data_IF_809892877607
#
_entry.id   IF_809892877607
#
_cell.length_a   1.000
_cell.length_b   1.000
_cell.length_c   1.000
_cell.angle_alpha   90.00
_cell.angle_beta   90.00
_cell.angle_gamma   90.00
#
_symmetry.space_group_name_H-M   'P 1'
#
loop_
_entity.id
_entity.type
_entity.pdbx_description
1 polymer ?
#
# COMPACT_ATOMS: atom_id res chain seq x y z
N UNK A 1 -12.25 -17.66 11.62
CA UNK A 1 -13.40 -18.85 11.45
C UNK A 1 -13.08 -18.80 9.39
N UNK A 2 -12.00 -19.77 8.96
CA UNK A 2 -12.12 -19.43 7.47
C UNK A 2 -13.22 -19.74 6.50
N UNK A 3 -13.68 -19.33 5.85
CA UNK A 3 -14.35 -19.58 4.70
C UNK A 3 -14.15 -20.24 3.53
N UNK A 4 -14.11 -21.26 3.37
CA UNK A 4 -13.41 -21.93 2.06
C UNK A 4 -14.38 -21.59 1.61
N UNK A 5 -14.85 -20.75 0.45
CA UNK A 5 -15.40 -20.68 -1.01
C UNK A 5 -15.64 -22.26 -1.70
N UNK A 6 -16.28 -23.09 -2.08
CA UNK A 6 -16.24 -24.26 -2.64
C UNK A 6 -16.80 -24.11 -4.35
N UNK A 7 -15.87 -24.14 -4.80
CA UNK A 7 -16.01 -24.29 -6.65
C UNK A 7 -17.11 -25.10 -6.75
N UNK A 8 -17.77 -25.20 -7.92
CA UNK A 8 -18.92 -25.95 -8.39
C UNK A 8 -18.07 -26.48 -9.42
N UNK A 9 -18.45 -28.17 -9.21
CA UNK A 9 -17.73 -29.32 -10.17
C UNK A 9 -19.31 -29.31 -11.30
N UNK A 10 -18.18 -29.32 -12.83
CA UNK A 10 -19.38 -29.06 -13.87
C UNK A 10 -19.18 -30.69 -14.59
N UNK A 11 -20.28 -31.00 -14.49
CA UNK A 11 -20.40 -32.27 -15.33
C UNK A 11 -19.93 -32.61 -16.71
N UNK A 12 -19.03 -33.50 -17.16
CA UNK A 12 -18.68 -33.93 -18.60
C UNK A 12 -19.75 -35.06 -19.03
N UNK A 13 -20.95 -34.45 -19.58
CA UNK A 13 -21.57 -35.44 -20.58
C UNK A 13 -21.07 -36.12 -21.39
N UNK A 14 -20.85 -37.68 -21.07
CA UNK A 14 -20.39 -38.27 -22.27
C UNK A 14 -20.81 -39.32 -22.78
N UNK A 15 -21.09 -39.04 -24.38
CA UNK A 15 -21.86 -39.46 -24.98
C UNK A 15 -21.31 -40.76 -25.98
N UNK A 16 -21.24 -42.00 -25.91
CA UNK A 16 -20.78 -42.77 -26.55
C UNK A 16 -21.50 -43.14 -27.52
N UNK A 17 -20.98 -43.77 -28.85
CA UNK A 17 -21.05 -43.54 -30.37
C UNK A 17 -20.70 -44.82 -30.56
N UNK A 18 -21.59 -46.12 -31.08
CA UNK A 18 -21.07 -47.44 -31.21
C UNK A 18 -22.02 -47.53 -32.17
N UNK A 19 -21.14 -47.64 -33.27
CA UNK A 19 -21.43 -48.33 -35.26
C UNK A 19 -19.93 -48.38 -35.45
N UNK A 20 -19.12 -49.67 -36.45
CA UNK A 20 -19.45 -50.77 -36.64
C UNK A 20 -18.68 -51.73 -37.74
N UNK A 21 -18.52 -52.72 -37.05
CA UNK A 21 -17.28 -53.79 -37.53
C UNK A 21 -17.37 -53.64 -39.06
N UNK A 22 -16.16 -53.67 -40.15
CA UNK A 22 -15.63 -54.13 -41.24
C UNK A 22 -14.17 -54.59 -41.12
N UNK A 23 -14.35 -55.74 -42.04
CA UNK A 23 -12.85 -56.18 -42.15
C UNK A 23 -11.31 -55.81 -42.37
N UNK A 24 -10.01 -55.90 -42.05
CA UNK A 24 -9.20 -56.53 -42.92
C UNK A 24 -8.36 -55.84 -43.91
N UNK A 25 -7.24 -55.28 -44.01
CA UNK A 25 -6.28 -55.80 -43.94
C UNK A 25 -5.13 -54.53 -44.01
N UNK A 26 -3.96 -54.45 -43.88
CA UNK A 26 -2.28 -54.02 -44.06
C UNK A 26 -2.03 -52.53 -42.67
N UNK A 27 -1.17 -53.01 -42.33
CA UNK A 27 -0.31 -51.96 -41.94
C UNK A 27 -0.40 -50.65 -42.24
N UNK A 28 -0.85 -50.04 -41.74
CA UNK A 28 -0.42 -47.95 -41.91
C UNK A 28 -0.94 -47.70 -40.45
N UNK A 29 0.35 -47.78 -39.79
CA UNK A 29 0.24 -46.80 -38.34
C UNK A 29 0.49 -45.62 -38.75
N UNK A 30 -0.49 -45.37 -39.64
CA UNK A 30 -0.96 -43.55 -39.99
C UNK A 30 -1.37 -43.15 -38.64
N UNK A 31 -0.44 -42.63 -37.73
CA UNK A 31 -0.80 -41.19 -36.66
C UNK A 31 -1.78 -40.22 -36.88
N UNK A 32 -2.97 -40.66 -36.38
CA UNK A 32 -4.04 -39.95 -36.70
C UNK A 32 -3.66 -38.31 -36.38
N UNK A 33 -3.33 -36.90 -37.53
CA UNK A 33 -3.48 -36.34 -37.11
C UNK A 33 -3.85 -35.84 -36.07
N UNK A 34 -2.89 -35.40 -34.80
CA UNK A 34 -3.42 -34.36 -33.95
C UNK A 34 -4.12 -33.37 -33.79
N UNK A 35 -5.57 -33.44 -34.40
CA UNK A 35 -6.23 -31.80 -34.94
C UNK A 35 -5.05 -30.55 -34.19
N UNK A 36 -4.68 -29.73 -34.98
CA UNK A 36 -4.19 -28.83 -33.94
C UNK A 36 -5.33 -27.69 -33.50
N UNK A 37 -5.47 -27.52 -32.47
CA UNK A 37 -6.69 -26.80 -32.02
C UNK A 37 -6.23 -25.02 -31.70
N UNK A 38 -7.32 -24.10 -32.03
CA UNK A 38 -6.56 -22.73 -31.72
C UNK A 38 -6.82 -22.49 -30.45
N UNK A 39 -5.36 -21.75 -29.96
CA UNK A 39 -5.19 -21.44 -28.49
C UNK A 39 -6.22 -20.38 -28.05
N UNK A 40 -6.59 -20.65 -26.70
CA UNK A 40 -7.74 -20.10 -26.05
C UNK A 40 -7.87 -19.78 -24.30
N UNK A 41 -8.41 -18.89 -24.61
CA UNK A 41 -8.01 -17.77 -22.92
C UNK A 41 -8.67 -18.59 -21.70
N UNK A 42 -7.92 -19.42 -20.67
CA UNK A 42 -8.77 -19.74 -19.65
C UNK A 42 -8.93 -18.85 -18.51
N UNK A 43 -8.15 -17.98 -18.81
CA UNK A 43 -8.30 -16.75 -17.27
C UNK A 43 -7.52 -15.48 -17.28
N UNK A 44 -8.42 -14.29 -16.85
CA UNK A 44 -7.66 -12.95 -16.98
C UNK A 44 -7.56 -12.77 -15.69
N UNK A 45 -6.52 -11.74 -15.42
CA UNK A 45 -6.50 -10.79 -14.41
C UNK A 45 -6.21 -9.67 -14.58
N UNK A 46 -6.97 -8.46 -14.03
CA UNK A 46 -8.39 -8.65 -13.77
C UNK A 46 -9.01 -9.20 -14.55
N UNK A 47 -9.93 -9.92 -13.48
CA UNK A 47 -11.17 -10.89 -14.42
C UNK A 47 -12.51 -9.54 -15.28
N UNK A 48 -13.14 -10.58 -16.05
CA UNK A 48 -13.75 -9.51 -17.18
C UNK A 48 -14.77 -9.09 -16.52
N UNK A 49 -14.72 -7.65 -16.72
CA UNK A 49 -15.31 -6.37 -15.53
C UNK A 49 -15.18 -6.63 -14.24
N UNK A 50 -14.01 -6.82 -13.91
CA UNK A 50 -13.67 -6.57 -11.92
C UNK A 50 -13.60 -5.10 -12.18
N UNK A 51 -14.09 -5.14 -11.29
CA UNK A 51 -13.73 -3.18 -10.36
C UNK A 51 -13.18 -3.08 -9.52
N UNK A 52 -12.97 -2.18 -8.86
CA UNK A 52 -11.93 -1.22 -7.96
C UNK A 52 -10.29 -1.93 -8.04
N UNK A 53 -10.46 -2.18 -8.90
CA UNK A 53 -8.71 -2.46 -9.28
C UNK A 53 -7.42 -1.48 -8.71
N UNK A 54 -6.64 -1.87 -8.21
CA UNK A 54 -5.53 -0.67 -7.99
C UNK A 54 -5.54 -0.33 -8.95
N UNK A 55 -4.49 0.78 -9.28
CA UNK A 55 -4.05 1.95 -10.15
C UNK A 55 -2.57 1.04 -10.79
N UNK A 56 -1.76 0.66 -10.10
CA UNK A 56 -0.62 -0.07 -9.96
C UNK A 56 -0.62 -1.65 -10.62
N UNK A 57 -1.95 -2.16 -10.56
CA UNK A 57 -2.37 -3.92 -11.01
C UNK A 57 -1.52 -3.88 -12.05
N UNK A 58 -0.95 -5.32 -12.70
CA UNK A 58 -0.45 -6.39 -13.80
C UNK A 58 -1.94 -6.29 -13.88
N UNK A 59 -1.87 -6.72 -16.20
CA UNK A 59 -2.45 -7.60 -16.65
C UNK A 59 -2.38 -8.29 -16.86
N UNK A 60 -2.84 -9.67 -17.14
CA UNK A 60 -2.28 -11.10 -17.02
C UNK A 60 -3.67 -11.38 -17.88
N UNK A 61 -2.81 -12.19 -18.58
CA UNK A 61 -3.45 -13.47 -19.32
C UNK A 61 -3.38 -14.97 -19.39
N UNK A 62 -3.71 -15.71 -18.64
CA UNK A 62 -3.33 -17.01 -18.78
C UNK A 62 -4.33 -17.93 -20.25
N UNK A 63 -3.06 -18.63 -21.14
CA UNK A 63 -3.46 -19.11 -22.54
C UNK A 63 -3.59 -20.75 -22.10
N UNK A 64 -4.56 -21.33 -22.71
CA UNK A 64 -4.73 -23.14 -23.13
C UNK A 64 -3.13 -23.90 -23.26
N UNK A 65 -2.52 -23.27 -24.00
CA UNK A 65 -1.50 -23.78 -24.16
C UNK A 65 -0.30 -22.99 -24.20
N UNK A 66 0.67 -23.55 -24.32
CA UNK A 66 2.21 -22.22 -24.90
C UNK A 66 2.40 -21.95 -26.43
N UNK A 67 2.03 -20.35 -26.05
CA UNK A 67 2.48 -19.45 -27.19
C UNK A 67 3.97 -19.16 -27.83
N UNK A 68 3.77 -18.52 -28.94
CA UNK A 68 5.41 -18.49 -29.77
C UNK A 68 5.49 -17.14 -28.68
N UNK A 69 6.84 -17.05 -27.98
CA UNK A 69 7.04 -15.37 -27.32
C UNK A 69 7.23 -14.56 -28.05
N UNK A 70 7.79 -15.10 -29.20
CA UNK A 70 7.79 -14.00 -30.56
C UNK A 70 6.75 -13.02 -30.72
N UNK A 71 5.95 -13.64 -31.00
CA UNK A 71 4.10 -13.11 -31.51
C UNK A 71 3.78 -12.10 -29.52
N UNK A 72 4.16 -12.48 -28.53
CA UNK A 72 3.47 -12.10 -27.60
C UNK A 72 4.41 -10.91 -26.98
N UNK A 73 3.79 -9.47 -27.28
CA UNK A 73 4.57 -8.54 -27.34
C UNK A 73 3.31 -7.16 -27.34
N UNK A 74 3.59 -6.01 -26.98
CA UNK A 74 2.88 -5.02 -27.09
C UNK A 74 1.92 -4.46 -28.20
N UNK A 75 2.54 -5.55 -28.89
CA UNK A 75 1.56 -4.90 -30.50
C UNK A 75 0.37 -5.79 -30.35
N UNK A 76 0.29 -7.04 -29.77
CA UNK A 76 -0.27 -8.19 -29.66
C UNK A 76 -1.23 -8.36 -27.99
N UNK A 77 -0.50 -7.87 -27.07
CA UNK A 77 -1.34 -7.55 -26.06
C UNK A 77 -1.00 -5.88 -25.54
N UNK A 78 -2.15 -5.57 -25.33
CA UNK A 78 -2.42 -4.12 -25.64
C UNK A 78 -3.73 -4.03 -24.15
N UNK A 79 -3.70 -2.56 -23.80
CA UNK A 79 -4.26 -2.07 -22.96
C UNK A 79 -4.94 -0.10 -23.32
N UNK A 80 -6.30 -0.12 -23.23
CA UNK A 80 -6.57 1.17 -23.25
C UNK A 80 -7.39 1.57 -22.53
N UNK A 81 -7.71 2.73 -22.83
CA UNK A 81 -8.73 4.35 -22.27
C UNK A 81 -9.40 4.66 -23.37
N UNK A 82 -10.22 3.91 -23.44
CA UNK A 82 -11.34 4.01 -24.67
C UNK A 82 -10.64 3.77 -26.24
N UNK A 83 -9.58 5.10 -26.50
CA UNK A 83 -9.19 5.04 -27.48
C UNK A 83 -8.01 5.21 -27.80
N UNK A 84 -7.25 5.11 -26.39
CA UNK A 84 -5.89 5.84 -26.09
C UNK A 84 -5.23 4.61 -25.28
N UNK A 85 -3.75 4.62 -26.55
CA UNK A 85 -3.35 3.35 -25.75
C UNK A 85 -2.62 3.60 -24.42
N UNK A 86 -2.49 2.72 -23.40
CA UNK A 86 -1.70 3.45 -22.28
C UNK A 86 -0.71 2.06 -22.56
N UNK A 87 0.53 2.75 -21.82
CA UNK A 87 2.07 2.57 -22.42
C UNK A 87 2.55 1.46 -21.15
N UNK A 88 3.34 0.53 -21.49
CA UNK A 88 3.24 -0.89 -20.62
C UNK A 88 4.22 -1.61 -21.17
N UNK A 89 4.71 -2.43 -20.26
CA UNK A 89 6.05 -3.69 -21.36
C UNK A 89 4.88 -4.86 -20.95
N UNK A 90 5.37 -5.69 -22.05
CA UNK A 90 4.90 -6.99 -21.92
C UNK A 90 6.09 -8.06 -21.97
N UNK A 91 5.36 -9.08 -20.72
CA UNK A 91 6.39 -10.07 -20.39
C UNK A 91 5.62 -11.33 -20.95
N UNK A 92 6.33 -12.47 -21.36
CA UNK A 92 5.58 -14.10 -21.32
C UNK A 92 6.78 -14.82 -20.85
N UNK A 93 5.57 -16.18 -20.02
CA UNK A 93 6.42 -16.93 -19.42
C UNK A 93 5.07 -18.26 -19.39
N UNK A 94 6.16 -19.67 -19.53
CA UNK A 94 5.20 -20.54 -19.15
C UNK A 94 3.76 -20.69 -20.31
N UNK A 95 2.78 -20.46 -19.26
CA UNK A 95 1.24 -19.82 -20.27
C UNK A 95 0.68 -18.80 -20.38
N UNK A 96 1.63 -17.53 -19.52
CA UNK A 96 1.19 -16.31 -19.07
C UNK A 96 2.29 -15.13 -19.27
N UNK A 97 1.02 -14.06 -20.32
CA UNK A 97 1.36 -13.04 -20.35
C UNK A 97 0.74 -11.90 -19.78
N UNK A 98 2.29 -11.19 -19.52
CA UNK A 98 1.61 -10.17 -18.21
C UNK A 98 1.90 -8.32 -19.18
N UNK A 99 0.82 -7.86 -18.80
CA UNK A 99 1.55 -6.37 -19.18
C UNK A 99 1.38 -5.48 -18.06
N UNK A 100 2.55 -4.76 -17.96
CA UNK A 100 3.15 -4.13 -16.46
C UNK A 100 2.90 -2.51 -17.20
N UNK A 101 2.21 -1.93 -16.67
CA UNK A 101 1.76 -0.54 -16.92
C UNK A 101 2.89 0.53 -16.78
N UNK A 102 3.52 1.43 -17.85
CA UNK A 102 5.07 2.45 -17.10
C UNK A 102 4.31 3.29 -16.33
N UNK A 103 3.18 3.74 -16.52
CA UNK A 103 2.71 4.66 -15.34
C UNK A 103 1.03 4.28 -14.61
N UNK A 104 0.91 4.72 -13.50
CA UNK A 104 -0.13 4.24 -12.82
C UNK A 104 -1.46 4.45 -12.97
N UNK A 105 -2.30 3.34 -13.45
CA UNK A 105 -3.54 3.94 -14.41
C UNK A 105 -4.55 5.34 -13.79
N UNK A 106 -5.12 5.63 -14.18
CA UNK A 106 -6.08 6.61 -13.89
C UNK A 106 -7.53 5.92 -12.75
N UNK A 107 -7.71 7.04 -12.00
CA UNK A 107 -8.53 6.32 -10.90
C UNK A 107 -10.03 6.06 -11.44
N UNK A 108 -11.37 5.44 -11.03
CA UNK A 108 -12.46 5.05 -11.11
C UNK A 108 -12.43 5.43 -12.66
N UNK A 109 -11.73 4.54 -13.60
CA UNK A 109 -11.41 4.19 -15.13
C UNK A 109 -11.48 3.00 -15.68
N UNK A 110 -12.31 3.15 -16.52
CA UNK A 110 -12.41 1.83 -17.43
C UNK A 110 -11.43 1.67 -18.14
N UNK A 111 -11.10 0.18 -18.41
CA UNK A 111 -10.05 0.05 -19.24
C UNK A 111 -10.03 -1.59 -20.20
N UNK A 112 -9.79 -1.42 -21.54
CA UNK A 112 -9.83 -2.35 -22.04
C UNK A 112 -8.66 -2.77 -22.46
N UNK A 113 -8.71 -4.44 -22.47
CA UNK A 113 -7.21 -5.09 -22.56
C UNK A 113 -7.89 -6.05 -24.07
N UNK A 114 -6.79 -6.11 -24.85
CA UNK A 114 -7.01 -6.76 -25.90
C UNK A 114 -5.83 -7.96 -26.05
N UNK A 115 -6.17 -9.15 -26.25
CA UNK A 115 -4.79 -10.14 -27.31
C UNK A 115 -5.56 -10.24 -28.67
N UNK A 116 -4.66 -9.68 -29.90
CA UNK A 116 -4.85 -9.95 -30.78
C UNK A 116 -4.97 -11.08 -31.37
N UNK A 117 -5.69 -11.29 -32.95
CA UNK A 117 -5.62 -12.65 -33.66
C UNK A 117 -3.98 -12.65 -34.34
N UNK A 118 -3.68 -11.83 -33.98
CA UNK A 118 -1.47 -12.16 -34.85
C UNK A 118 -0.76 -12.71 -33.38
N UNK A 119 -1.70 -13.24 -32.41
CA UNK A 119 -0.61 -13.61 -31.05
C UNK A 119 -0.57 -15.18 -31.48
N UNK A 120 0.28 -16.34 -31.46
CA UNK A 120 0.26 -17.10 -32.38
C UNK A 120 0.34 -18.14 -30.66
N UNK A 121 -0.11 -20.11 -31.04
CA UNK A 121 0.54 -20.76 -30.38
C UNK A 121 1.88 -20.85 -31.17
N UNK A 122 2.67 -21.90 -30.41
CA UNK A 122 3.83 -22.63 -30.61
C UNK A 122 3.83 -22.89 -32.23
N UNK A 123 2.96 -23.72 -32.43
CA UNK A 123 2.51 -24.20 -33.66
C UNK A 123 1.97 -23.49 -34.92
N UNK A 124 2.21 -22.35 -34.23
CA UNK A 124 1.53 -20.89 -35.27
C UNK A 124 0.29 -21.32 -35.71
N UNK A 125 -0.93 -21.76 -35.10
CA UNK A 125 -2.21 -21.45 -35.01
C UNK A 125 -2.33 -19.72 -34.09
N UNK A 126 -3.58 -19.36 -34.72
CA UNK A 126 -4.03 -17.74 -34.46
C UNK A 126 -5.21 -18.32 -33.56
N UNK A 127 -5.41 -16.90 -32.82
CA UNK A 127 -6.37 -16.97 -32.10
C UNK A 127 -7.84 -16.74 -33.44
N UNK A 128 -8.83 -17.13 -33.00
CA UNK A 128 -10.22 -16.95 -33.77
C UNK A 128 -10.63 -15.56 -34.41
N UNK A 129 -10.92 -14.90 -32.79
CA UNK A 129 -10.92 -13.54 -32.63
C UNK A 129 -10.21 -13.30 -31.80
N UNK A 130 -9.90 -11.48 -31.93
CA UNK A 130 -9.65 -10.51 -30.55
C UNK A 130 -10.07 -11.10 -29.40
N UNK A 131 -9.40 -10.85 -28.35
CA UNK A 131 -9.86 -11.51 -27.42
C UNK A 131 -9.92 -10.04 -26.02
N UNK A 132 -10.76 -9.51 -26.09
CA UNK A 132 -11.28 -8.16 -25.38
C UNK A 132 -12.31 -8.48 -23.65
N UNK A 133 -11.13 -7.61 -22.65
CA UNK A 133 -12.02 -7.57 -21.50
C UNK A 133 -11.69 -6.83 -20.83
N UNK A 134 -12.88 -5.89 -19.92
CA UNK A 134 -12.36 -5.09 -19.28
C UNK A 134 -12.36 -4.98 -18.16
N UNK A 135 -11.87 -3.96 -17.07
CA UNK A 135 -11.58 -2.99 -15.86
C UNK A 135 -11.85 -1.89 -15.55
N UNK A 136 -12.30 -2.07 -14.61
CA UNK A 136 -12.41 -0.73 -13.34
C UNK A 136 -11.34 -0.87 -12.69
N UNK A 137 -10.65 0.41 -12.38
CA UNK A 137 -9.87 0.37 -11.24
C UNK A 137 -10.79 1.38 -10.23
N UNK A 138 -10.35 1.84 -9.15
CA UNK A 138 -10.96 1.82 -7.90
C UNK A 138 -9.92 3.28 -7.72
N UNK A 139 -10.41 3.65 -6.63
CA UNK A 139 -9.29 4.87 -6.28
C UNK A 139 -10.32 6.26 -6.49
N UNK A 140 -10.72 7.39 -6.07
CA UNK A 140 -11.27 8.70 -6.05
C UNK A 140 -10.68 9.03 -6.69
N UNK A 141 -11.00 10.03 -7.89
CA UNK A 141 -11.41 11.42 -8.57
C UNK A 141 -11.09 12.47 -7.75
N UNK A 142 -12.18 12.24 -6.48
CA UNK A 142 -12.44 13.42 -5.37
C UNK A 142 -11.09 13.59 -4.44
N UNK A 143 -10.91 14.41 -3.98
CA UNK A 143 -9.97 14.61 -2.89
C UNK A 143 -10.37 13.78 -2.01
N UNK A 144 -9.50 12.97 -1.71
CA UNK A 144 -9.19 11.96 -0.33
C UNK A 144 -9.55 12.91 1.09
N UNK A 145 -10.07 12.52 1.44
CA UNK A 145 -10.48 12.87 3.24
C UNK A 145 -9.69 12.94 4.07
N UNK A 146 -9.16 14.03 4.56
CA UNK A 146 -7.68 13.25 5.91
C UNK A 146 -8.12 12.43 6.66
N UNK A 147 -7.48 12.33 7.70
CA UNK A 147 -7.79 11.58 9.01
C UNK A 147 -7.95 12.70 10.56
N UNK A 148 -9.17 12.53 10.33
CA UNK A 148 -9.22 13.54 12.13
C UNK A 148 -8.89 13.03 13.14
N UNK A 149 -7.97 13.79 13.51
CA UNK A 149 -6.52 13.55 15.01
C UNK A 149 -7.72 13.73 15.82
N UNK A 150 -8.71 14.94 15.99
CA UNK A 150 -9.35 15.16 17.19
C UNK A 150 -8.11 16.01 18.22
N UNK A 151 -8.58 15.16 19.23
CA UNK A 151 -7.27 15.70 20.29
C UNK A 151 -6.39 15.38 20.16
N UNK A 152 -6.21 14.00 19.58
CA UNK A 152 -4.68 13.61 19.80
C UNK A 152 -4.26 14.60 18.91
N UNK A 153 -4.27 15.33 17.87
CA UNK A 153 -4.11 16.52 16.84
C UNK A 153 -3.24 17.84 17.52
N UNK A 154 -3.92 17.88 19.09
CA UNK A 154 -2.63 18.44 20.04
C UNK A 154 -1.88 18.26 20.09
N UNK A 155 -0.94 16.65 19.91
CA UNK A 155 0.20 16.63 20.63
C UNK A 155 1.25 16.18 19.34
N UNK A 156 2.36 17.01 19.46
CA UNK A 156 3.67 16.51 18.57
C UNK A 156 3.91 15.02 18.99
N UNK A 157 3.93 14.51 20.27
CA UNK A 157 4.12 13.28 20.46
C UNK A 157 3.11 12.42 21.69
N UNK A 158 1.86 11.61 21.42
CA UNK A 158 1.21 10.58 21.97
C UNK A 158 1.69 9.60 22.23
N UNK A 159 2.05 8.99 23.23
CA UNK A 159 1.79 8.18 23.77
C UNK A 159 0.99 6.88 25.06
N UNK A 160 0.73 5.76 24.67
CA UNK A 160 0.49 4.91 25.59
C UNK A 160 0.86 4.35 27.26
N UNK A 161 2.42 4.01 27.10
CA UNK A 161 3.03 3.42 28.03
C UNK A 161 4.32 3.75 28.08
N UNK A 162 5.29 4.80 27.17
CA UNK A 162 6.16 5.34 27.67
C UNK A 162 6.35 6.69 26.68
N UNK A 163 7.25 7.61 26.97
CA UNK A 163 8.12 8.34 26.42
C UNK A 163 9.68 8.16 26.79
N UNK A 164 10.64 7.54 26.04
CA UNK A 164 12.10 7.83 26.79
C UNK A 164 12.63 8.00 25.81
N UNK A 165 13.59 9.63 26.18
CA UNK A 165 14.81 9.85 25.46
C UNK A 165 16.01 9.66 25.98
N UNK A 166 17.13 9.56 24.99
CA UNK A 166 18.54 9.65 25.49
C UNK A 166 19.02 10.96 24.37
N UNK A 167 19.88 11.12 24.75
CA UNK A 167 20.38 12.15 24.75
C UNK A 167 19.90 13.63 24.95
N UNK A 168 20.06 14.94 23.30
CA UNK A 168 19.75 16.06 23.82
C UNK A 168 18.49 16.35 22.84
N UNK A 169 16.98 16.09 22.65
CA UNK A 169 16.16 16.08 21.22
C UNK A 169 15.69 17.80 21.34
N UNK A 170 15.04 18.02 20.45
CA UNK A 170 14.30 19.35 20.21
C UNK A 170 13.29 19.01 19.68
N UNK A 171 12.02 18.76 20.93
CA UNK A 171 10.62 19.15 20.34
C UNK A 171 10.13 20.09 20.53
N UNK A 172 9.25 20.27 19.02
CA UNK A 172 8.21 21.38 19.44
C UNK A 172 7.13 20.98 19.02
N UNK A 173 6.16 21.96 20.66
CA UNK A 173 4.84 20.98 20.28
C UNK A 173 4.77 20.39 21.97
N UNK A 174 3.16 19.90 22.19
CA UNK A 174 3.08 19.27 22.64
C UNK A 174 3.24 17.79 23.07
N UNK A 175 3.63 17.36 24.87
CA UNK A 175 4.00 15.57 24.69
C UNK A 175 2.70 15.66 25.05
N UNK A 176 2.47 13.95 25.12
CA UNK A 176 1.46 13.66 25.94
C UNK A 176 1.84 12.21 26.21
N UNK A 177 1.04 11.48 27.67
CA UNK A 177 1.63 10.39 27.98
C UNK A 177 0.36 9.63 28.54
N UNK A 178 -0.13 8.74 28.29
CA UNK A 178 -2.01 8.05 28.94
C UNK A 178 -2.10 6.82 28.64
N UNK A 179 -2.22 6.10 29.65
CA UNK A 179 -2.47 5.96 30.78
C UNK A 179 -1.26 5.83 32.00
N UNK A 180 0.09 5.76 31.21
CA UNK A 180 1.18 5.55 32.17
C UNK A 180 1.56 7.00 32.94
N UNK A 181 1.73 6.86 33.89
CA UNK A 181 2.15 8.30 34.90
C UNK A 181 3.55 9.15 34.21
N UNK A 182 3.22 9.98 34.96
CA UNK A 182 4.96 11.05 34.50
C UNK A 182 5.89 9.92 34.69
N UNK A 183 6.33 9.12 35.42
CA UNK A 183 7.22 8.68 35.63
C UNK A 183 8.07 7.78 34.66
N UNK A 184 6.86 7.41 33.64
CA UNK A 184 7.55 6.60 32.30
C UNK A 184 7.61 7.45 31.56
N UNK A 185 8.22 8.99 31.79
CA UNK A 185 8.25 10.22 30.90
C UNK A 185 10.28 9.80 31.43
N UNK A 186 11.17 9.32 30.70
CA UNK A 186 12.01 9.92 30.89
C UNK A 186 13.11 10.58 30.17
N UNK A 187 14.43 10.86 30.49
CA UNK A 187 15.43 11.21 29.96
C UNK A 187 15.37 12.95 29.07
N UNK A 188 13.79 13.29 29.48
CA UNK A 188 13.12 14.73 29.34
C UNK A 188 13.70 15.74 30.38
N UNK A 189 14.52 15.39 31.92
CA UNK A 189 14.55 16.16 32.71
C UNK A 189 13.25 16.90 33.35
N UNK A 190 11.81 16.68 33.46
CA UNK A 190 11.13 17.44 33.55
C UNK A 190 11.14 18.45 34.82
N UNK A 191 10.24 19.23 35.15
CA UNK A 191 9.82 20.08 36.08
C UNK A 191 8.38 20.35 35.57
N UNK A 192 8.00 19.80 37.02
CA UNK A 192 6.40 19.84 37.57
C UNK A 192 5.91 21.28 37.43
N UNK A 193 4.85 21.44 36.87
CA UNK A 193 4.09 22.70 37.46
C UNK A 193 2.31 22.05 37.56
N UNK A 194 1.47 22.22 37.68
CA UNK A 194 0.28 22.12 38.33
C UNK A 194 -0.26 22.13 37.11
N UNK A 195 -0.72 20.52 36.28
CA UNK A 195 -1.30 20.27 35.16
C UNK A 195 -0.92 20.28 34.65
N UNK A 196 0.99 20.44 34.32
CA UNK A 196 1.59 19.79 32.85
C UNK A 196 2.93 19.78 33.59
N UNK A 197 4.05 19.49 32.97
CA UNK A 197 5.59 19.50 32.86
C UNK A 197 6.12 20.89 32.12
N UNK A 198 7.36 21.08 32.15
CA UNK A 198 8.09 21.64 31.46
C UNK A 198 9.35 20.71 31.14
N UNK A 199 10.17 21.21 30.29
CA UNK A 199 11.40 20.51 29.81
C UNK A 199 12.25 21.77 29.12
N UNK A 200 13.58 21.87 28.91
CA UNK A 200 14.66 23.01 28.24
C UNK A 200 14.59 22.02 26.48
N UNK A 201 14.18 20.68 26.59
CA UNK A 201 14.15 20.43 25.60
C UNK A 201 12.79 19.96 24.54
N UNK A 202 11.57 20.70 25.01
CA UNK A 202 10.30 20.82 24.67
C UNK A 202 9.78 22.16 24.79
N UNK A 203 9.67 22.20 23.30
CA UNK A 203 8.83 24.22 23.03
C UNK A 203 7.16 23.88 23.33
N UNK A 204 7.27 23.62 24.39
CA UNK A 204 5.64 23.32 24.43
C UNK A 204 5.49 22.42 25.73
N UNK A 205 4.25 22.10 26.05
CA UNK A 205 3.89 21.58 27.08
C UNK A 205 4.09 20.15 27.19
N UNK A 206 4.52 19.38 28.33
CA UNK A 206 4.43 17.51 29.07
C UNK A 206 3.25 17.39 29.68
N UNK A 207 2.05 16.51 29.25
CA UNK A 207 1.37 16.09 29.74
C UNK A 207 1.09 14.54 30.46
N UNK A 208 0.63 14.04 31.59
CA UNK A 208 1.06 12.67 32.49
C UNK A 208 -0.15 12.58 32.52
N UNK A 209 -0.90 10.86 33.01
CA UNK A 209 -2.17 10.67 33.34
C UNK A 209 -2.54 11.17 34.84
N UNK A 210 -1.25 11.37 35.41
CA UNK A 210 -1.34 11.28 37.00
C UNK A 210 -1.00 13.11 37.30
N UNK A 211 -1.35 13.57 36.56
CA UNK A 211 -1.17 15.54 36.79
C UNK A 211 -2.97 15.40 37.26
N UNK A 212 -2.88 16.86 37.77
CA UNK A 212 -4.01 17.82 38.04
C UNK A 212 -4.64 17.86 37.37
N UNK A 213 -6.07 17.84 37.32
CA UNK A 213 -7.25 17.55 37.03
C UNK A 213 -7.21 19.25 36.24
N UNK A 214 -7.67 19.32 35.05
CA UNK A 214 -8.53 18.99 34.01
C UNK A 214 -7.70 17.69 33.19
N UNK A 215 -6.42 17.46 32.92
CA UNK A 215 -5.16 16.66 32.75
C UNK A 215 -5.28 15.10 32.22
N UNK A 216 -6.01 14.37 33.38
CA UNK A 216 -5.94 13.17 32.90
C UNK A 216 -7.69 12.72 31.95
N UNK A 217 -8.50 13.21 32.47
CA UNK A 217 -9.67 13.66 31.45
C UNK A 217 -9.33 13.69 29.79
N UNK A 218 -8.69 15.05 29.69
CA UNK A 218 -8.29 15.40 28.28
C UNK A 218 -7.60 14.37 27.74
N UNK A 219 -6.61 13.68 28.83
CA UNK A 219 -5.20 12.77 27.64
C UNK A 219 -6.18 11.67 27.60
N UNK A 220 -7.50 10.85 28.34
CA UNK A 220 -8.10 9.59 27.86
C UNK A 220 -8.76 9.93 26.65
N UNK A 221 -9.64 11.38 26.35
CA UNK A 221 -10.03 11.63 25.32
C UNK A 221 -8.94 12.00 23.99
N UNK A 222 -8.09 11.93 24.06
CA UNK A 222 -6.69 12.64 23.42
C UNK A 222 -6.38 11.27 22.98
N UNK A 223 -6.32 9.63 23.40
CA UNK A 223 -6.05 8.49 23.45
C UNK A 223 -7.11 7.54 22.57
N UNK A 224 -7.92 8.19 23.15
CA UNK A 224 -9.67 7.78 22.40
C UNK A 224 -9.90 8.32 20.63
N UNK A 225 -9.42 9.25 20.69
CA UNK A 225 -9.36 9.78 19.25
C UNK A 225 -7.94 9.55 18.69
N UNK A 226 -7.10 9.12 19.18
CA UNK A 226 -5.84 8.52 18.13
C UNK A 226 -6.28 7.22 17.79
N UNK A 227 -6.61 6.34 19.07
CA UNK A 227 -7.51 4.97 18.10
C UNK A 227 -8.35 4.88 17.37
N UNK A 228 -9.20 6.11 17.43
CA UNK A 228 -10.15 6.32 16.01
C UNK A 228 -9.82 6.94 15.12
N UNK A 229 -8.37 7.77 15.00
CA UNK A 229 -7.72 8.17 13.68
C UNK A 229 -6.79 6.66 13.29
N UNK A 230 -6.42 6.16 14.19
CA UNK A 230 -5.67 4.94 13.31
C UNK A 230 -6.85 3.92 12.95
N UNK A 231 -7.69 3.42 13.78
CA UNK A 231 -8.67 2.73 13.01
C UNK A 231 -9.89 3.33 11.81
N UNK A 232 -9.53 4.93 11.51
CA UNK A 232 -10.13 5.42 10.72
C UNK A 232 -9.30 5.71 8.99
N UNK A 233 -7.72 5.12 9.64
CA UNK A 233 -6.49 5.07 8.16
C UNK A 233 -6.75 3.69 7.83
N UNK A 234 -7.01 2.81 8.70
CA UNK A 234 -6.48 1.49 8.64
C UNK A 234 -7.92 0.47 7.96
N UNK A 235 -9.16 1.51 8.08
CA UNK A 235 -10.24 1.45 7.37
C UNK A 235 -10.34 1.74 6.26
N UNK A 236 -9.47 2.61 5.68
CA UNK A 236 -9.90 3.01 4.41
C UNK A 236 -9.92 2.23 3.06
N UNK A 237 -11.35 2.03 2.72
CA UNK A 237 -11.67 0.74 1.47
C UNK A 237 -11.08 1.23 -0.23
N UNK A 238 -11.21 2.31 0.01
CA UNK A 238 -10.63 2.76 -1.46
C UNK A 238 -8.55 2.09 -1.76
N UNK A 239 -8.76 1.92 -2.31
CA UNK A 239 -6.90 1.35 -2.10
C UNK A 239 -6.85 1.99 -4.10
N UNK A 240 -5.95 3.35 -3.66
CA UNK A 240 -5.33 3.40 -5.32
C UNK A 240 -4.20 2.27 -5.28
N UNK A 241 -3.50 2.10 -4.60
CA UNK A 241 -2.31 1.36 -4.77
C UNK A 241 -2.28 0.47 -3.79
N UNK A 242 -1.86 -0.95 -4.29
CA UNK A 242 -1.77 -2.30 -3.69
C UNK A 242 -0.32 -2.60 -3.93
N UNK A 243 0.44 -3.25 -2.82
CA UNK A 243 1.55 -3.80 -2.56
C UNK A 243 3.04 -3.11 -3.43
N UNK A 244 3.01 -1.77 -3.28
CA UNK A 244 3.63 -1.02 -4.31
C UNK A 244 5.23 -1.25 -4.14
N UNK A 245 6.14 -1.69 -4.69
CA UNK A 245 7.45 -2.12 -4.89
C UNK A 245 7.47 -3.52 -3.52
N UNK A 246 6.71 -4.44 -3.25
CA UNK A 246 6.70 -5.37 -2.76
C UNK A 246 7.07 -4.80 -1.25
N UNK A 247 6.79 -3.58 -0.64
CA UNK A 247 6.79 -2.84 0.66
C UNK A 247 8.11 -2.35 0.40
N UNK A 248 9.10 -2.23 -0.82
CA UNK A 248 10.31 -1.16 -0.67
C UNK A 248 10.10 0.00 -1.75
N UNK A 249 9.89 1.06 -1.28
CA UNK A 249 9.28 2.00 -1.72
C UNK A 249 10.08 3.39 -2.02
N UNK A 250 11.85 3.10 -1.65
CA UNK A 250 13.25 3.79 -1.49
C UNK A 250 12.73 3.79 -3.52
N UNK A 251 13.09 5.09 -3.79
CA UNK A 251 13.56 6.12 -5.05
C UNK A 251 12.51 6.52 -5.90
N UNK A 252 10.60 5.64 -4.50
CA UNK A 252 9.74 6.16 -5.75
C UNK A 252 9.47 7.53 -4.97
N UNK A 253 8.06 8.11 -6.47
CA UNK A 253 7.51 9.20 -5.98
C UNK A 253 6.20 8.85 -6.03
N UNK A 254 5.32 9.34 -4.71
CA UNK A 254 4.13 8.94 -4.22
C UNK A 254 3.07 10.00 -4.30
N UNK A 255 2.24 9.56 -5.14
CA UNK A 255 0.88 10.61 -5.80
C UNK A 255 0.22 10.60 -4.44
N UNK A 256 -0.61 11.69 -4.32
CA UNK A 256 -1.80 11.24 -3.62
C UNK A 256 -2.79 10.45 -3.44
N UNK A 257 -3.52 9.15 -2.72
CA UNK A 257 -3.61 8.42 -2.71
C UNK A 257 -3.56 7.32 -1.44
N UNK A 258 -4.66 6.36 -1.33
CA UNK A 258 -4.55 5.46 -0.44
C UNK A 258 -3.50 4.36 -0.80
N UNK A 259 -2.43 4.22 -0.53
CA UNK A 259 -1.74 2.76 -0.52
C UNK A 259 -1.59 1.74 0.90
N UNK A 260 -2.04 0.53 0.16
CA UNK A 260 -2.11 -0.43 0.71
C UNK A 260 -0.45 -1.47 0.54
N UNK A 261 -0.48 -2.09 1.80
CA UNK A 261 0.85 -2.76 1.92
C UNK A 261 0.09 -4.29 3.35
N UNK A 262 0.26 -5.59 3.17
CA UNK A 262 -0.07 -6.79 3.72
C UNK A 262 1.53 -7.08 4.72
N UNK A 263 2.61 -6.30 4.42
CA UNK A 263 3.49 -6.81 5.09
C UNK A 263 4.33 -5.54 5.37
N UNK A 264 5.81 -5.88 5.75
CA UNK A 264 6.63 -4.77 6.20
C UNK A 264 7.15 -3.49 4.99
N UNK A 265 6.35 -2.43 5.56
CA UNK A 265 7.68 -1.31 4.57
C UNK A 265 8.89 -0.88 4.65
N UNK A 266 9.70 -0.47 3.97
CA UNK A 266 10.76 0.08 3.80
C UNK A 266 11.06 0.80 3.12
N UNK A 267 11.97 2.24 3.58
CA UNK A 267 12.80 3.15 2.94
C UNK A 267 13.99 2.98 2.90
N UNK A 268 14.83 2.32 2.12
CA UNK A 268 16.17 2.46 2.02
C UNK A 268 16.90 3.41 1.19
N UNK A 269 16.37 4.41 0.87
CA UNK A 269 17.04 5.63 0.05
C UNK A 269 15.81 6.49 0.05
N UNK A 270 16.21 7.72 -0.56
CA UNK A 270 14.61 8.87 -0.47
C UNK A 270 13.80 8.11 -1.22
N UNK A 271 12.41 8.88 -0.11
CA UNK A 271 11.42 8.72 -1.11
C UNK A 271 10.30 10.27 -1.24
N UNK A 272 10.07 10.38 -2.81
CA UNK A 272 9.58 11.93 -2.81
C UNK A 272 7.82 11.72 -2.80
N UNK A 273 7.04 12.33 -1.51
CA UNK A 273 6.06 12.54 -1.64
C UNK A 273 5.40 13.50 -2.34
N UNK A 274 4.48 13.66 -3.76
CA UNK A 274 4.25 14.76 -4.63
C UNK A 274 3.04 14.97 -4.84
N UNK A 275 2.56 16.32 -4.66
CA UNK A 275 1.01 16.44 -5.27
C UNK A 275 1.06 17.97 -4.54
N UNK A 276 -0.31 18.59 -4.71
CA UNK A 276 -1.09 19.76 -4.48
C UNK A 276 -0.99 20.00 -2.30
N UNK A 277 -0.88 21.56 -2.36
CA UNK A 277 -1.07 21.50 -1.03
C UNK A 277 -2.47 21.22 0.22
N UNK A 278 -3.57 20.35 -0.52
CA UNK A 278 -4.88 20.18 -0.52
C UNK A 278 -4.51 18.27 -0.43
N UNK A 279 -3.88 17.52 -1.24
CA UNK A 279 -4.06 16.53 -1.46
C UNK A 279 -3.58 15.92 -0.42
N UNK A 280 -3.77 14.65 -0.03
CA UNK A 280 -4.16 13.54 1.33
C UNK A 280 -3.39 12.09 0.56
N UNK A 281 -2.06 11.63 1.97
CA UNK A 281 -1.90 10.21 1.30
C UNK A 281 -2.08 9.78 2.69
N UNK A 282 -2.44 8.51 2.26
CA UNK A 282 -2.58 7.44 3.47
C UNK A 282 -2.37 5.84 3.21
N UNK A 283 -1.65 5.88 3.74
CA UNK A 283 -0.24 4.29 4.26
C UNK A 283 -0.93 3.79 5.46
N UNK A 284 -1.51 2.40 4.44
CA UNK A 284 -1.74 1.45 5.46
C UNK A 284 -0.87 0.59 5.61
N UNK A 285 0.15 0.13 6.55
CA UNK A 285 1.21 -0.89 6.72
C UNK A 285 0.74 -1.93 7.88
N UNK A 286 0.40 -2.88 7.40
CA UNK A 286 0.05 -4.41 8.31
C UNK A 286 0.87 -5.40 8.83
N UNK A 287 2.33 -4.68 8.62
CA UNK A 287 3.78 -4.45 9.44
C UNK A 287 4.62 -3.50 9.90
N UNK A 288 5.74 -3.61 10.03
CA UNK A 288 6.64 -3.07 10.65
C UNK A 288 6.78 -1.79 9.48
N UNK A 289 7.09 -0.56 9.67
CA UNK A 289 7.24 0.63 8.74
C UNK A 289 9.24 0.84 9.50
N UNK A 290 10.00 0.63 8.76
CA UNK A 290 11.57 0.79 8.58
C UNK A 290 11.92 1.65 7.67
N UNK A 291 12.75 2.60 7.81
CA UNK A 291 13.14 3.87 6.91
C UNK A 291 15.01 3.94 7.90
N UNK A 292 15.79 3.17 6.42
CA UNK A 292 17.06 3.39 6.78
C UNK A 292 17.87 4.62 6.96
N UNK A 293 19.20 4.39 7.51
CA UNK A 293 19.74 5.88 7.71
C UNK A 293 20.22 6.88 6.93
N UNK A 294 19.99 8.00 7.09
CA UNK A 294 20.54 9.25 6.41
C UNK A 294 19.25 9.37 5.21
N UNK A 295 18.62 8.76 5.04
CA UNK A 295 17.63 8.94 4.25
C UNK A 295 16.63 9.75 4.48
N UNK A 296 16.05 10.46 3.57
CA UNK A 296 14.95 11.65 3.41
C UNK A 296 13.31 10.98 2.76
N UNK A 297 12.29 11.79 3.16
CA UNK A 297 11.07 12.08 2.77
C UNK A 297 10.68 13.47 2.27
N UNK A 298 11.22 13.57 1.41
CA UNK A 298 10.94 14.44 0.14
C UNK A 298 9.22 15.38 -0.14
N UNK A 299 9.06 16.12 0.33
CA UNK A 299 7.77 16.89 -0.21
C UNK A 299 7.69 17.85 -1.61
N UNK A 300 7.50 17.56 -2.45
CA UNK A 300 7.28 18.10 -3.51
C UNK A 300 5.88 18.75 -4.14
N UNK A 301 5.76 19.55 -5.38
CA UNK A 301 4.31 19.90 -5.94
C UNK A 301 3.55 21.05 -4.33
N UNK A 302 3.53 21.12 -3.14
CA UNK A 302 3.19 21.92 -2.60
C UNK A 302 2.84 20.91 -1.34
N UNK A 303 2.61 19.20 -1.32
CA UNK A 303 2.29 18.15 -0.66
C UNK A 303 2.80 19.31 0.87
N UNK A 304 2.10 18.70 2.05
CA UNK A 304 2.22 19.38 3.23
C UNK A 304 2.25 18.14 4.45
N UNK A 305 2.89 18.05 5.12
CA UNK A 305 3.18 16.62 6.18
C UNK A 305 2.11 16.47 6.97
N UNK A 306 1.17 17.75 7.52
CA UNK A 306 -0.15 17.21 8.12
C UNK A 306 -1.44 16.68 7.08
N UNK A 307 -0.95 16.45 5.72
CA UNK A 307 -1.91 15.91 4.99
C UNK A 307 -1.58 14.31 4.97
N UNK A 308 -0.39 13.73 5.23
CA UNK A 308 0.29 12.40 4.96
C UNK A 308 0.01 11.44 6.63
N UNK A 309 -0.30 10.52 6.28
CA UNK A 309 -0.98 9.48 7.29
C UNK A 309 -0.19 8.50 7.24
N UNK A 310 0.56 7.71 8.46
CA UNK A 310 1.00 6.94 8.09
C UNK A 310 0.37 5.75 9.62
N UNK A 311 -0.34 4.65 8.81
CA UNK A 311 -1.10 3.86 9.44
C UNK A 311 -0.49 2.24 9.84
N UNK A 312 0.39 2.20 10.64
CA UNK A 312 1.31 1.22 10.95
C UNK A 312 0.75 0.51 12.34
N UNK A 313 0.52 -0.60 11.38
CA UNK A 313 0.01 -2.05 12.84
C UNK A 313 1.50 -2.57 13.50
N UNK A 314 2.33 -2.82 12.70
CA UNK A 314 4.02 -3.38 14.12
C UNK A 314 4.28 -2.33 14.31
N UNK A 315 5.61 -1.77 14.26
CA UNK A 315 6.34 -0.64 14.97
C UNK A 315 7.17 0.18 13.89
N UNK A 316 7.59 1.19 14.05
CA UNK A 316 7.52 2.32 13.01
C UNK A 316 9.53 2.37 13.87
N UNK A 317 10.09 2.22 12.93
CA UNK A 317 11.78 2.69 13.13
C UNK A 317 12.16 3.52 12.18
N UNK A 318 13.12 4.89 12.48
CA UNK A 318 13.62 5.85 11.90
C UNK A 318 14.70 5.95 12.21
N UNK A 319 15.80 5.51 10.73
CA UNK A 319 16.88 5.17 11.37
C UNK A 319 18.29 6.25 11.28
N UNK A 320 19.39 6.11 11.99
CA UNK A 320 20.05 7.58 12.07
C UNK A 320 20.10 8.73 11.03
N UNK A 321 20.05 9.73 11.83
CA UNK A 321 19.65 10.76 10.99
C UNK A 321 19.38 10.91 9.25
N UNK A 322 18.01 10.24 9.94
CA UNK A 322 16.93 10.10 8.67
C UNK A 322 15.84 11.10 8.83
N UNK A 323 15.51 11.40 7.57
CA UNK A 323 14.41 12.73 7.59
C UNK A 323 12.88 12.41 7.68
N UNK A 324 11.98 12.40 8.21
CA UNK A 324 10.95 11.96 7.87
C UNK A 324 9.77 12.54 7.90
N UNK A 325 8.66 12.59 6.90
CA UNK A 325 7.42 14.14 7.20
C UNK A 325 6.02 12.84 7.29
N UNK A 326 5.48 13.61 7.90
CA UNK A 326 4.00 13.21 7.99
C UNK A 326 3.36 12.77 9.76
N UNK A 327 2.13 12.31 9.68
CA UNK A 327 1.63 11.69 11.00
C UNK A 327 1.70 10.14 10.80
N UNK A 328 2.78 9.24 11.90
CA UNK A 328 2.76 8.54 12.29
C UNK A 328 1.58 7.51 13.22
N UNK A 329 0.62 7.29 12.97
CA UNK A 329 -0.10 6.38 13.45
C UNK A 329 0.10 4.87 13.82
N UNK A 330 0.76 4.40 14.85
CA UNK A 330 1.26 3.25 15.41
C UNK A 330 0.45 2.31 16.42
N UNK A 331 -0.01 1.12 15.78
CA UNK A 331 -0.33 0.60 17.15
C UNK A 331 0.84 -0.12 18.14
N UNK A 332 2.04 -0.20 17.57
CA UNK A 332 2.92 -0.32 18.67
C UNK A 332 4.09 0.99 18.90
N UNK A 333 5.20 0.52 18.98
CA UNK A 333 5.76 1.75 18.88
C UNK A 333 6.44 2.81 18.31
N UNK A 334 7.04 3.55 18.37
CA UNK A 334 7.60 4.47 17.29
C UNK A 334 9.20 4.58 18.17
N UNK A 335 10.38 4.29 17.25
CA UNK A 335 11.69 4.62 17.50
C UNK A 335 12.26 5.45 16.70
N UNK A 336 12.83 6.23 17.07
CA UNK A 336 13.59 7.07 16.58
C UNK A 336 15.40 6.98 17.38
N UNK A 337 16.07 6.08 16.14
CA UNK A 337 17.38 6.25 16.43
C UNK A 337 18.27 7.64 16.13
N UNK A 338 19.45 7.60 17.03
CA UNK A 338 20.27 8.79 16.84
C UNK A 338 20.09 9.99 16.02
N UNK A 339 19.49 10.81 16.16
CA UNK A 339 19.88 12.63 15.33
C UNK A 339 18.57 11.98 14.21
N UNK A 340 18.00 10.95 14.05
CA UNK A 340 16.50 11.64 13.26
C UNK A 340 15.89 12.60 13.31
N UNK A 341 14.95 12.69 12.07
CA UNK A 341 14.08 14.06 12.51
C UNK A 341 12.69 13.97 11.56
N UNK A 342 11.64 14.67 12.44
CA UNK A 342 10.59 14.61 11.63
C UNK A 342 9.76 15.92 12.15
N UNK A 343 8.77 16.49 10.75
CA UNK A 343 8.14 17.02 10.22
C UNK A 343 6.63 16.25 10.36
N UNK A 344 5.99 16.55 12.23
CA UNK A 344 5.13 15.39 11.67
C UNK A 344 4.45 15.37 13.28
N UNK A 345 3.79 14.24 13.32
CA UNK A 345 2.92 13.63 14.93
C UNK A 345 3.75 12.42 14.98
N UNK A 346 3.93 11.45 16.43
CA UNK A 346 4.55 10.29 16.40
C UNK A 346 3.24 10.01 17.60
N UNK A 347 1.97 9.40 16.84
CA UNK A 347 1.13 8.95 17.67
C UNK A 347 0.79 7.36 17.93
N UNK A 348 1.49 6.77 19.26
CA UNK A 348 2.18 5.21 19.38
C UNK A 348 1.16 4.76 20.57
N UNK A 349 0.77 3.76 20.17
CA UNK A 349 -0.55 3.03 21.10
C UNK A 349 0.65 1.84 22.00
N UNK A 350 1.71 2.16 21.77
CA UNK A 350 2.77 1.85 22.86
C UNK A 350 3.67 3.16 24.00
N UNK A 351 4.43 2.89 23.02
CA UNK A 351 5.97 3.51 23.48
C UNK A 351 6.59 4.75 22.62
N UNK A 352 7.22 5.94 23.07
CA UNK A 352 7.89 6.08 21.77
C UNK A 352 9.15 6.17 21.98
N UNK A 353 10.54 6.31 21.78
CA UNK A 353 11.77 6.30 22.21
C UNK A 353 12.44 6.94 20.95
N UNK A 354 13.27 8.15 21.73
CA UNK A 354 13.84 9.50 21.35
C UNK A 354 15.65 8.78 21.84
N UNK A 355 16.31 9.57 20.66
CA UNK A 355 17.57 9.50 20.80
C UNK A 355 18.22 10.59 19.73
N UNK A 356 18.22 12.23 20.66
CA UNK A 356 18.78 13.10 20.26
C UNK A 356 17.85 13.73 19.28
N UNK A 357 16.59 13.31 19.04
CA UNK A 357 15.57 13.68 17.88
C UNK A 357 15.64 15.06 17.71
N UNK A 358 15.20 15.81 16.62
CA UNK A 358 14.39 16.58 15.96
C UNK A 358 12.93 16.39 15.76
N UNK A 359 12.06 16.88 16.68
CA UNK A 359 10.60 16.41 16.23
C UNK A 359 9.26 17.56 16.12
N UNK A 360 8.71 18.11 15.16
CA UNK A 360 8.23 19.21 15.16
C UNK A 360 7.19 19.11 14.60
N UNK A 361 5.91 19.59 15.20
CA UNK A 361 4.60 19.65 14.65
C UNK A 361 4.08 20.23 13.55
N UNK A 362 3.29 19.62 12.61
CA UNK A 362 3.61 20.49 10.85
C UNK A 362 2.95 21.68 11.24
N UNK A 363 3.34 22.65 10.74
CA UNK A 363 2.16 23.90 9.77
C UNK A 363 0.62 23.83 9.61
N UNK A 364 0.38 24.23 10.66
CA UNK A 364 -1.53 24.30 10.23
C UNK A 364 -1.70 24.91 9.39
#
# INVERSE_FOLDING_TARGET
MKLIKTMPILAMMFIMLMVSCKDKDNNDDDPTPTEDVAPTVLSTLPENNEMNIARNHNVVITFSEEMDPSTINNSTFTVEQGTADISGDVEYSGVEATFTPTEAFDASTEYTATISTEAKSQKGMNFEENYEWNFTTGGSEASIEGIDLGASGNYVILAKTAINNSGTSALTGDLALSPAATSYITGLALTDNTGYATSAQVTGQVFASDMADPTPMNLTTAVENMMTAYNNAAGRSETDFLELGAGNIGGKTLTSGVYKWTNTVTIPNDVTISGSSTDVWIFQIAEDLTMSSATNIILTGGAQAKNIYWQVAGHATLGTTSHFEGIILSMTGITFQTGASINGRALAQTAVVLDGNAVTQPAE
#
